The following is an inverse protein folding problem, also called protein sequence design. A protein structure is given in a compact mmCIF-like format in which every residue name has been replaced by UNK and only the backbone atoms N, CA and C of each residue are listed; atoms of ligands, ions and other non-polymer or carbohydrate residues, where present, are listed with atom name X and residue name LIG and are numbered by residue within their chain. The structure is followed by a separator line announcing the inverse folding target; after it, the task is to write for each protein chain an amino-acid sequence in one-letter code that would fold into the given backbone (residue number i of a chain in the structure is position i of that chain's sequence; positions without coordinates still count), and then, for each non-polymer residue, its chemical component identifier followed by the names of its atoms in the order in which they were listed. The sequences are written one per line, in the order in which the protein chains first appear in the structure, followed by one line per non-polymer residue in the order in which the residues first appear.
data_IF_536068662852
#
_entry.id   IF_536068662852
#
_cell.length_a   1.000
_cell.length_b   1.000
_cell.length_c   1.000
_cell.angle_alpha   90.00
_cell.angle_beta   90.00
_cell.angle_gamma   90.00
#
_symmetry.space_group_name_H-M   'P 1'
#
loop_
_entity.id
_entity.type
_entity.pdbx_description
1 polymer ?
#
# COMPACT_ATOMS: atom_id res chain seq x y z
N UNK A 1 -12.81 9.23 6.60
CA UNK A 1 -13.19 9.42 5.10
C UNK A 1 -11.93 9.60 4.13
N UNK A 2 -10.54 9.83 4.65
CA UNK A 2 -8.95 10.14 3.63
C UNK A 2 -8.91 8.97 3.03
N UNK A 3 -9.39 7.75 3.26
CA UNK A 3 -8.23 6.15 3.62
C UNK A 3 -9.43 5.37 3.37
N UNK A 4 -10.08 4.81 2.12
CA UNK A 4 -10.69 3.99 2.14
C UNK A 4 -10.81 2.18 2.56
N UNK A 5 -9.54 2.20 2.32
CA UNK A 5 -8.95 0.45 2.98
C UNK A 5 -7.23 0.14 3.02
N UNK A 6 -6.87 -0.64 3.61
CA UNK A 6 -5.72 -0.74 3.97
C UNK A 6 -5.42 -1.77 2.66
N UNK A 7 -4.51 -1.93 1.85
CA UNK A 7 -3.74 -3.13 1.10
C UNK A 7 -3.02 -4.23 1.70
N UNK A 8 -3.09 -5.16 1.71
CA UNK A 8 -1.95 -6.33 2.94
C UNK A 8 -1.76 -7.27 1.88
N UNK A 9 -0.47 -8.14 1.70
CA UNK A 9 -0.37 -9.42 1.00
C UNK A 9 -0.38 -10.31 2.13
N UNK A 10 -0.68 -10.59 3.41
CA UNK A 10 -0.88 -11.63 4.30
C UNK A 10 -2.08 -11.58 4.68
N UNK A 11 -2.96 -13.00 3.73
CA UNK A 11 -3.42 -13.15 4.30
C UNK A 11 -4.44 -13.63 5.72
N UNK A 12 -3.83 -13.60 6.42
CA UNK A 12 -4.09 -13.74 8.40
C UNK A 12 -4.45 -12.14 8.72
N UNK A 13 -3.95 -11.20 7.89
CA UNK A 13 -4.71 -9.76 7.94
C UNK A 13 -6.11 -9.08 7.36
N UNK A 14 -6.86 -10.77 6.66
CA UNK A 14 -7.89 -10.19 5.72
C UNK A 14 -8.93 -9.80 6.94
N UNK A 15 -9.93 -9.27 6.25
CA UNK A 15 -10.91 -9.15 7.14
C UNK A 15 -10.48 -7.88 8.73
N UNK A 16 -9.35 -7.85 9.16
CA UNK A 16 -8.85 -7.30 10.24
C UNK A 16 -9.33 -5.54 9.89
N UNK A 17 -9.18 -4.19 10.50
CA UNK A 17 -9.10 -3.32 10.86
C UNK A 17 -7.91 -2.51 11.34
N UNK A 18 -7.88 -1.37 10.83
CA UNK A 18 -6.50 -0.49 11.69
C UNK A 18 -7.16 -0.02 12.79
N UNK A 19 -6.07 0.01 14.08
CA UNK A 19 -6.50 0.13 15.25
C UNK A 19 -6.81 2.08 15.03
N UNK A 20 -7.92 2.39 16.05
CA UNK A 20 -7.99 3.55 15.86
C UNK A 20 -9.03 4.02 15.56
N UNK A 21 -8.46 4.30 14.00
CA UNK A 21 -9.12 4.98 12.37
C UNK A 21 -10.29 3.45 12.30
N UNK A 22 -9.94 2.24 12.28
CA UNK A 22 -10.69 1.58 12.27
C UNK A 22 -11.12 1.09 10.71
N UNK A 23 -10.01 1.14 10.19
CA UNK A 23 -9.66 1.31 8.38
C UNK A 23 -10.18 0.06 7.76
N UNK A 24 -10.40 -0.81 6.85
CA UNK A 24 -10.89 -2.09 7.01
C UNK A 24 -9.33 -2.63 6.34
N UNK A 25 -8.59 -3.68 6.46
CA UNK A 25 -7.77 -4.50 5.83
C UNK A 25 -8.41 -5.14 4.28
N UNK A 26 -7.76 -5.05 3.26
CA UNK A 26 -7.86 -6.07 2.25
C UNK A 26 -7.03 -6.68 1.39
N UNK A 27 -7.71 -7.70 0.87
CA UNK A 27 -5.77 -7.95 -0.18
C UNK A 27 -5.71 -7.72 -1.37
N UNK A 28 -4.11 -7.70 -1.35
CA UNK A 28 -3.78 -7.15 -2.27
C UNK A 28 -4.47 -7.77 -3.88
N UNK A 29 -4.30 -8.98 -3.76
CA UNK A 29 -4.99 -10.01 -4.33
C UNK A 29 -6.28 -10.03 -4.74
N UNK A 30 -7.33 -9.06 -4.27
CA UNK A 30 -8.70 -8.96 -4.01
C UNK A 30 -8.94 -7.57 -4.97
N UNK A 31 -7.86 -6.70 -5.01
CA UNK A 31 -7.80 -5.18 -6.21
C UNK A 31 -7.64 -5.84 -7.65
N UNK A 32 -8.71 -5.24 -8.17
CA UNK A 32 -9.24 -5.36 -9.43
C UNK A 32 -8.60 -4.65 -10.41
N UNK A 33 -8.58 -3.11 -9.79
CA UNK A 33 -8.57 -1.64 -10.40
C UNK A 33 -7.30 -1.34 -9.39
N UNK A 34 -6.40 -1.03 -10.05
CA UNK A 34 -5.57 -0.73 -8.57
C UNK A 34 -5.64 0.55 -8.92
N UNK A 35 -5.13 1.85 -7.46
CA UNK A 35 -5.63 3.16 -7.42
C UNK A 35 -4.96 4.01 -8.29
N UNK A 36 -4.79 5.06 -8.45
CA UNK A 36 -4.30 6.21 -9.57
C UNK A 36 -2.35 6.29 -8.15
N UNK A 37 -3.37 6.34 -6.99
CA UNK A 37 -1.48 6.74 -6.16
C UNK A 37 -2.11 5.56 -4.71
N UNK A 38 -1.06 4.45 -4.41
CA UNK A 38 -0.72 4.29 -3.12
C UNK A 38 0.32 5.39 -2.30
N UNK A 39 -1.10 5.06 -1.07
CA UNK A 39 0.36 6.07 -0.13
C UNK A 39 0.63 5.16 1.08
N UNK A 40 2.07 4.18 0.79
CA UNK A 40 3.05 3.95 0.97
C UNK A 40 3.46 3.99 2.74
N UNK A 41 2.82 3.61 3.33
CA UNK A 41 2.65 3.98 5.60
C UNK A 41 4.10 2.59 5.38
N UNK A 42 4.72 1.56 4.86
CA UNK A 42 5.61 0.71 4.60
C UNK A 42 6.76 1.38 4.31
N UNK A 43 7.05 2.66 4.52
CA UNK A 43 8.08 3.24 3.79
C UNK A 43 9.35 2.93 4.02
N UNK A 44 9.90 1.76 5.20
CA UNK A 44 10.77 1.68 5.04
C UNK A 44 11.15 0.38 3.99
N UNK A 45 10.35 -0.55 3.73
CA UNK A 45 10.71 -0.91 2.13
C UNK A 45 10.54 -0.15 0.85
N UNK A 46 10.77 1.01 0.48
CA UNK A 46 10.46 1.77 -0.24
C UNK A 46 10.85 1.17 -1.89
N UNK A 47 12.19 0.33 -1.23
CA UNK A 47 12.82 0.03 -2.66
C UNK A 47 12.34 -1.58 -3.16
N UNK A 48 11.83 -2.48 -2.15
CA UNK A 48 11.40 -3.63 -2.49
C UNK A 48 9.96 -3.04 -2.83
N UNK A 49 9.43 -2.17 -2.34
CA UNK A 49 7.54 -2.00 -2.89
C UNK A 49 7.83 -1.97 -4.32
N UNK A 50 8.75 -0.65 -4.74
CA UNK A 50 8.70 -0.22 -6.12
C UNK A 50 9.45 -1.56 -7.04
N UNK A 51 10.28 -2.12 -6.69
CA UNK A 51 10.89 -3.43 -7.48
C UNK A 51 9.35 -4.30 -7.83
N UNK A 52 9.00 -4.40 -6.79
CA UNK A 52 7.78 -5.41 -7.19
C UNK A 52 6.62 -5.31 -7.74
N UNK A 53 6.62 -3.78 -7.81
CA UNK A 53 5.25 -3.36 -8.40
C UNK A 53 5.69 -2.13 -9.89
N UNK A 54 6.29 -2.52 -10.20
CA UNK A 54 7.35 -1.96 -11.48
C UNK A 54 6.22 -2.28 -12.79
N UNK A 55 5.14 -2.95 -13.08
CA UNK A 55 4.20 -3.05 -13.78
C UNK A 55 3.21 -2.09 -13.48
N UNK A 56 2.83 -2.01 -12.09
CA UNK A 56 1.53 -0.55 -11.94
C UNK A 56 2.41 0.19 -12.32
N UNK A 57 3.54 0.56 -11.90
CA UNK A 57 4.33 1.93 -12.14
C UNK A 57 4.24 2.20 -14.22
N UNK A 58 4.60 1.46 -14.70
CA UNK A 58 4.62 1.20 -16.15
C UNK A 58 3.13 1.35 -16.55
N UNK A 59 2.26 1.24 -15.57
CA UNK A 59 0.60 1.56 -16.23
C UNK A 59 0.07 3.13 -15.93
N UNK A 60 1.06 3.78 -14.92
CA UNK A 60 0.79 4.88 -14.17
C UNK A 60 0.34 4.69 -13.19
N UNK A 61 0.48 3.79 -12.25
CA UNK A 61 0.11 3.94 -10.83
C UNK A 61 1.30 4.68 -10.32
N UNK A 62 1.05 5.47 -9.41
CA UNK A 62 2.13 6.39 -8.56
C UNK A 62 2.22 5.84 -6.73
N UNK A 63 3.31 6.16 -6.33
CA UNK A 63 3.52 5.77 -5.10
C UNK A 63 4.46 6.63 -4.22
N UNK A 64 3.29 7.67 -3.22
CA UNK A 64 3.62 8.27 -2.66
C UNK A 64 4.27 7.73 -1.00
N UNK A 65 5.65 7.67 -0.46
CA UNK A 65 5.69 7.72 0.41
C UNK A 65 6.54 8.94 1.03
N UNK A 66 5.31 9.16 2.58
CA UNK A 66 4.99 10.26 3.57
C UNK A 66 6.50 10.33 4.46
N UNK A 67 7.34 9.50 4.17
CA UNK A 67 8.70 9.75 5.11
C UNK A 67 9.98 8.92 4.01
N UNK A 68 10.61 9.71 4.08
CA UNK A 68 11.99 9.49 3.81
C UNK A 68 13.47 9.72 4.09
N UNK A 69 13.47 8.60 5.02
CA UNK A 69 14.48 8.73 5.95
C UNK A 69 15.88 8.58 5.35
N UNK A 70 16.56 9.16 5.85
CA UNK A 70 18.37 9.60 5.79
C UNK A 70 18.58 8.10 5.65
N UNK A 71 19.71 7.57 4.42
CA UNK A 71 20.63 6.60 4.25
C UNK A 71 21.19 6.76 5.79
N UNK A 72 21.60 5.76 6.34
CA UNK A 72 22.33 5.86 7.56
C UNK A 72 23.82 5.09 6.66
#
# INVERSE_FOLDING_TARGET
DYISCLVEKNPMRKGLYSPGMHIPVVLESEIREPPDIYYVLAWNFKKEILENNRQLIEKGVEFYFPVDPKEI
#
